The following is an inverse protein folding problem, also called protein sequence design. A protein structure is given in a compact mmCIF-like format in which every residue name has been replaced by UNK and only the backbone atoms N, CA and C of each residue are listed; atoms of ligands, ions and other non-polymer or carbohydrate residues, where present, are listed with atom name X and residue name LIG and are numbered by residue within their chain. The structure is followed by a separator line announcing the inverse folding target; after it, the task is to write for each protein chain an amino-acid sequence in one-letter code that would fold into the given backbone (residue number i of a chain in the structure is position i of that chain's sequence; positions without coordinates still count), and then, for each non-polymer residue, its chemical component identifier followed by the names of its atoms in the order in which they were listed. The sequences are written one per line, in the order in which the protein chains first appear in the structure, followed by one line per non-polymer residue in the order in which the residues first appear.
data_IF_232339532832
#
_entry.id   IF_232339532832
#
_cell.length_a   1.000
_cell.length_b   1.000
_cell.length_c   1.000
_cell.angle_alpha   90.00
_cell.angle_beta   90.00
_cell.angle_gamma   90.00
#
_symmetry.space_group_name_H-M   'P 1'
#
loop_
_entity.id
_entity.type
_entity.pdbx_description
1 polymer ?
#
# COMPACT_ATOMS: atom_id res chain seq x y z
N UNK A 1 10.42 8.01 -4.18
CA UNK A 1 9.80 8.77 -3.14
C UNK A 1 8.73 8.96 -2.71
N UNK A 2 7.87 7.78 -3.18
CA UNK A 2 6.38 8.44 -2.76
C UNK A 2 6.02 7.63 -1.25
N UNK A 3 6.73 6.17 -1.31
CA UNK A 3 6.99 6.08 -0.07
C UNK A 3 7.75 6.73 1.18
N UNK A 4 8.11 7.44 1.35
CA UNK A 4 9.00 7.90 2.25
C UNK A 4 8.16 8.97 3.04
N UNK A 5 7.29 9.49 1.36
CA UNK A 5 6.47 10.49 2.33
C UNK A 5 5.24 10.32 3.26
N UNK A 6 5.09 8.83 2.74
CA UNK A 6 3.88 8.22 3.13
C UNK A 6 4.41 7.62 4.90
N UNK A 7 5.40 7.48 5.02
CA UNK A 7 6.08 7.58 6.61
C UNK A 7 5.86 8.41 6.73
N UNK A 8 6.05 9.98 6.25
CA UNK A 8 6.41 11.61 7.16
C UNK A 8 4.98 11.94 7.79
N UNK A 9 3.63 11.69 6.96
CA UNK A 9 2.21 11.89 7.17
C UNK A 9 1.49 11.16 7.67
N UNK A 10 2.19 10.07 8.47
CA UNK A 10 1.31 9.23 9.38
C UNK A 10 2.64 8.10 9.53
N UNK A 11 2.56 8.12 10.99
CA UNK A 11 3.67 7.77 12.28
C UNK A 11 3.77 6.13 12.18
N UNK A 12 3.76 5.58 10.91
CA UNK A 12 3.64 4.27 10.48
C UNK A 12 4.94 3.38 10.82
N UNK A 13 5.08 2.08 11.52
CA UNK A 13 6.28 1.98 12.33
C UNK A 13 6.88 0.71 10.85
N UNK A 14 8.04 0.84 10.30
CA UNK A 14 8.62 -0.07 9.62
C UNK A 14 9.39 -1.18 10.13
N UNK A 15 9.08 -2.03 9.38
CA UNK A 15 9.86 -3.33 9.74
C UNK A 15 11.13 -3.49 9.36
N UNK A 16 11.98 -3.13 10.50
CA UNK A 16 13.36 -3.14 10.26
C UNK A 16 14.34 -3.79 9.85
N UNK A 17 13.82 -5.19 10.21
CA UNK A 17 14.67 -6.13 9.58
C UNK A 17 14.32 -6.32 8.26
N UNK A 18 12.83 -6.38 7.65
CA UNK A 18 12.53 -6.08 6.05
C UNK A 18 12.94 -5.18 5.04
N UNK A 19 12.92 -3.94 6.18
CA UNK A 19 13.53 -2.87 5.67
C UNK A 19 15.21 -2.40 5.24
N UNK A 20 15.94 -3.49 6.04
CA UNK A 20 17.60 -3.47 6.00
C UNK A 20 17.95 -4.69 4.76
N UNK A 21 17.00 -5.41 4.67
CA UNK A 21 17.06 -6.63 3.63
C UNK A 21 16.93 -6.45 2.31
N UNK A 22 15.67 -5.47 2.15
CA UNK A 22 15.34 -4.88 1.16
C UNK A 22 16.22 -3.82 0.54
N UNK A 23 16.22 -2.96 1.28
CA UNK A 23 16.59 -1.70 1.02
C UNK A 23 15.46 -0.57 0.99
N UNK A 24 15.75 0.79 0.15
CA UNK A 24 14.54 2.08 0.30
C UNK A 24 13.65 1.25 -1.20
N UNK A 25 14.46 0.93 -1.81
CA UNK A 25 13.99 0.41 -3.36
C UNK A 25 13.43 -0.73 -3.43
N UNK A 26 13.98 -1.81 -2.87
CA UNK A 26 12.89 -3.03 -2.87
C UNK A 26 11.24 -3.17 -1.69
N UNK A 27 11.82 -2.10 -0.73
CA UNK A 27 10.57 -1.47 -0.04
C UNK A 27 9.38 -0.86 -0.65
N UNK A 28 9.68 0.42 -1.31
CA UNK A 28 9.20 1.05 -2.67
C UNK A 28 8.38 0.09 -3.54
N UNK A 29 8.65 -1.19 -4.03
CA UNK A 29 8.53 -2.03 -5.07
C UNK A 29 7.46 -3.10 -4.47
N UNK A 30 7.50 -3.52 -3.05
CA UNK A 30 6.54 -4.38 -2.32
C UNK A 30 6.73 -3.84 -0.58
N UNK A 31 6.17 -2.32 -0.16
CA UNK A 31 5.40 -2.20 0.52
C UNK A 31 5.01 -3.24 1.97
N UNK A 32 5.85 -3.31 3.28
CA UNK A 32 5.06 -4.37 4.24
C UNK A 32 4.86 -3.10 5.18
N UNK A 33 3.63 -3.78 5.71
CA UNK A 33 2.97 -2.89 7.14
C UNK A 33 2.03 -3.24 7.95
N UNK A 34 1.68 -2.60 8.60
CA UNK A 34 1.12 -3.99 9.78
C UNK A 34 -0.75 -3.22 10.13
N UNK A 35 -0.74 -2.55 8.90
CA UNK A 35 -2.27 -2.21 8.59
C UNK A 35 -3.47 -3.23 8.18
N UNK A 36 -4.58 -2.40 7.84
CA UNK A 36 -6.14 -3.57 8.17
C UNK A 36 -5.44 -4.30 6.33
N UNK A 37 -5.11 -3.87 5.35
CA UNK A 37 -4.30 -4.29 3.79
C UNK A 37 -3.87 -4.40 3.40
N UNK A 38 -2.82 -5.60 3.16
CA UNK A 38 -1.50 -5.60 2.40
C UNK A 38 -1.44 -5.73 1.14
N UNK A 39 -0.47 -5.47 0.43
CA UNK A 39 -0.54 -4.72 -0.98
C UNK A 39 -0.45 -5.88 -1.58
N UNK A 40 -0.97 -6.16 -2.79
CA UNK A 40 -1.21 -7.71 -3.34
C UNK A 40 -0.44 -7.32 -4.71
N UNK A 41 -0.76 -6.51 -5.61
CA UNK A 41 0.26 -6.00 -6.67
C UNK A 41 0.13 -4.36 -7.07
N UNK A 42 1.14 -3.47 -7.23
CA UNK A 42 1.59 -2.23 -7.52
C UNK A 42 1.97 -2.27 -8.94
N UNK A 43 1.40 -1.74 -9.63
CA UNK A 43 1.45 -1.36 -11.03
C UNK A 43 1.65 0.40 -11.12
N UNK A 44 2.87 0.95 -11.59
CA UNK A 44 3.08 2.46 -11.64
C UNK A 44 1.85 3.00 -12.70
N UNK A 45 1.37 3.98 -12.27
CA UNK A 45 0.39 4.93 -13.11
C UNK A 45 -1.07 3.57 -13.65
N UNK A 46 -1.16 2.41 -13.16
CA UNK A 46 -2.40 1.75 -13.64
C UNK A 46 -3.09 1.60 -11.84
N UNK A 47 -2.56 1.20 -11.22
CA UNK A 47 -3.37 0.20 -10.35
C UNK A 47 -2.82 -0.18 -8.89
N UNK A 48 -3.33 -0.39 -7.77
CA UNK A 48 -3.24 -0.56 -6.66
C UNK A 48 -4.16 -1.39 -5.92
N UNK A 49 -3.29 -2.68 -6.24
CA UNK A 49 -4.34 -3.82 -5.75
C UNK A 49 -3.60 -4.17 -4.10
N UNK A 50 -4.97 -4.17 -3.35
CA UNK A 50 -5.06 -4.62 -1.78
C UNK A 50 -5.30 -5.62 -1.82
N UNK A 51 -5.42 -6.65 -0.36
CA UNK A 51 -5.99 -7.35 0.14
C UNK A 51 -5.85 -7.38 1.47
N UNK A 52 -7.23 -8.13 2.13
CA UNK A 52 -7.46 -7.60 3.49
C UNK A 52 -6.35 -8.66 4.56
N UNK A 53 -6.10 -7.66 5.65
CA UNK A 53 -5.25 -8.76 6.24
C UNK A 53 -5.47 -9.53 7.19
N UNK A 54 -5.59 -11.15 6.57
CA UNK A 54 -6.46 -11.96 8.14
C UNK A 54 -5.78 -11.78 9.25
N UNK A 55 -4.42 -11.44 9.50
CA UNK A 55 -3.83 -11.50 10.51
C UNK A 55 -3.96 -9.83 11.40
N UNK A 56 -4.77 -8.74 11.13
CA UNK A 56 -5.30 -7.71 11.55
C UNK A 56 -5.69 -7.60 12.76
N UNK A 57 -5.18 -7.36 14.03
CA UNK A 57 -5.48 -7.03 15.17
C UNK A 57 -6.67 -6.02 15.76
N UNK A 58 -6.85 -5.45 14.41
CA UNK A 58 -8.25 -4.38 15.05
C UNK A 58 -9.12 -5.23 14.40
N UNK A 59 -10.50 -4.24 13.98
CA UNK A 59 -11.95 -5.09 13.62
C UNK A 59 -11.34 -5.33 11.60
N UNK A 60 -12.19 -6.03 11.52
CA UNK A 60 -11.97 -7.18 9.96
C UNK A 60 -12.00 -6.42 9.34
N UNK A 61 -11.30 -6.29 7.99
CA UNK A 61 -11.62 -4.89 7.26
C UNK A 61 -13.15 -5.38 6.07
N UNK A 62 -14.05 -4.39 6.03
CA UNK A 62 -14.94 -4.55 5.49
C UNK A 62 -15.41 -5.32 3.85
N UNK A 63 -13.83 -4.87 3.09
CA UNK A 63 -13.79 -5.89 1.75
C UNK A 63 -12.43 -6.91 2.08
N UNK A 64 -12.82 -7.52 1.10
CA UNK A 64 -11.11 -8.84 1.25
C UNK A 64 -10.44 -8.62 -0.12
N UNK A 65 -10.82 -7.87 -0.92
CA UNK A 65 -10.35 -6.97 -1.97
C UNK A 65 -10.47 -5.79 -2.23
N UNK A 66 -9.16 -5.07 -2.18
CA UNK A 66 -9.35 -3.52 -2.72
C UNK A 66 -8.57 -3.03 -3.93
N UNK A 67 -9.09 -2.65 -5.08
CA UNK A 67 -8.71 -1.99 -6.56
C UNK A 67 -8.91 -0.16 -6.12
N UNK A 68 -7.52 0.29 -6.22
CA UNK A 68 -7.75 1.60 -6.81
C UNK A 68 -7.03 1.80 -7.82
N UNK A 69 -7.40 2.60 -8.57
CA UNK A 69 -7.32 3.16 -9.96
C UNK A 69 -6.52 4.09 -9.96
N UNK A 70 -5.67 4.46 -10.83
CA UNK A 70 -5.16 5.86 -10.64
C UNK A 70 -5.76 6.41 -12.21
N UNK A 71 -6.56 7.11 -12.03
CA UNK A 71 -6.66 7.77 -13.19
C UNK A 71 -6.72 8.98 -13.26
N UNK A 72 -5.39 9.36 -13.73
CA UNK A 72 -4.73 11.07 -13.80
C UNK A 72 -5.84 12.07 -14.40
N UNK A 73 -6.64 12.12 -15.44
CA UNK A 73 -7.64 12.56 -16.04
C UNK A 73 -9.07 12.31 -15.03
N UNK A 74 -9.51 13.83 -14.37
CA UNK A 74 -11.08 13.93 -14.22
C UNK A 74 -12.32 13.40 -14.63
N UNK A 75 -12.17 14.05 -16.37
CA UNK A 75 -13.10 13.08 -17.24
C UNK A 75 -13.12 11.92 -16.97
N UNK A 76 -11.97 11.16 -17.04
CA UNK A 76 -12.22 9.97 -17.48
C UNK A 76 -12.47 9.04 -15.92
N UNK A 77 -12.40 9.71 -14.45
CA UNK A 77 -12.84 9.18 -13.90
C UNK A 77 -14.38 9.07 -13.22
N UNK A 78 -15.31 9.96 -14.27
CA UNK A 78 -17.16 10.23 -14.31
C UNK A 78 -17.52 9.55 -15.06
N UNK A 79 -17.13 8.94 -16.20
CA UNK A 79 -17.59 8.08 -17.81
C UNK A 79 -17.87 6.92 -17.11
#
# INVERSE_FOLDING_TARGET
VYFKWMSFLTGYIMPKAYYEKVGAEGFEKSPIGTGPYMVDKFERNAFLRLKANPNYWGSKPAFENVTIKFVTDAASRVA
#
